data_IF_172440388043
#
_entry.id   IF_172440388043
#
_cell.length_a   1.000
_cell.length_b   1.000
_cell.length_c   1.000
_cell.angle_alpha   90.00
_cell.angle_beta   90.00
_cell.angle_gamma   90.00
#
_symmetry.space_group_name_H-M   'P 1'
#
loop_
_entity.id
_entity.type
_entity.pdbx_description
1 polymer ?
#
# COMPACT_ATOMS: atom_id res chain seq x y z
N UNK A 1 28.53 62.22 -21.99
CA UNK A 1 28.94 62.12 -23.02
C UNK A 1 30.55 62.24 -23.32
N UNK A 2 31.51 61.43 -23.79
CA UNK A 2 30.88 59.74 -23.71
C UNK A 2 32.12 58.78 -23.47
N UNK A 3 32.33 57.45 -23.18
CA UNK A 3 30.93 56.83 -24.05
C UNK A 3 31.51 55.61 -23.54
N UNK A 4 30.46 54.77 -23.98
CA UNK A 4 29.76 52.92 -23.80
C UNK A 4 31.21 52.40 -24.66
N UNK A 5 31.54 51.72 -23.96
CA UNK A 5 32.31 50.04 -25.11
C UNK A 5 32.36 49.00 -24.88
N UNK A 6 31.08 48.19 -25.39
CA UNK A 6 30.72 46.95 -26.35
C UNK A 6 31.19 45.79 -25.44
N UNK A 7 30.27 44.71 -25.28
CA UNK A 7 30.81 43.24 -25.80
C UNK A 7 31.47 42.26 -24.84
N UNK A 8 30.79 41.47 -24.28
CA UNK A 8 31.31 40.26 -23.85
C UNK A 8 31.71 39.22 -24.61
N UNK A 9 32.65 38.22 -23.89
CA UNK A 9 32.60 36.46 -24.24
C UNK A 9 33.02 35.75 -23.22
N UNK A 10 32.25 35.01 -22.28
CA UNK A 10 32.58 33.72 -22.43
C UNK A 10 33.46 33.15 -21.56
N UNK A 11 33.69 32.61 -19.70
CA UNK A 11 34.44 32.15 -19.22
C UNK A 11 33.63 31.04 -18.69
N UNK A 12 34.26 29.69 -18.94
CA UNK A 12 33.09 28.45 -18.27
C UNK A 12 33.93 28.32 -17.31
N UNK A 13 31.72 28.24 -16.08
CA UNK A 13 32.33 26.96 -14.95
C UNK A 13 33.91 26.92 -13.86
N UNK A 14 32.75 25.85 -12.95
CA UNK A 14 31.97 25.41 -12.45
C UNK A 14 32.49 25.63 -10.29
N UNK A 15 30.99 25.61 -9.80
CA UNK A 15 31.19 24.46 -8.17
C UNK A 15 31.38 26.30 -7.42
N UNK A 16 30.02 26.03 -6.31
CA UNK A 16 29.75 25.81 -5.54
C UNK A 16 28.25 26.57 -4.97
N UNK A 17 27.89 25.07 -4.08
CA UNK A 17 26.97 25.86 -3.33
C UNK A 17 25.87 26.33 -2.43
N UNK A 18 24.70 25.59 -2.64
CA UNK A 18 23.09 25.91 -2.18
C UNK A 18 23.05 27.09 -1.46
N UNK A 19 21.59 27.51 -1.33
CA UNK A 19 20.56 26.91 -0.25
C UNK A 19 19.26 26.96 -0.84
N UNK A 20 18.43 26.04 -0.38
CA UNK A 20 17.15 25.62 -0.04
C UNK A 20 16.03 25.61 -1.13
N UNK A 21 16.36 24.29 -1.30
CA UNK A 21 14.72 23.49 -2.02
C UNK A 21 14.35 21.87 -1.17
N UNK A 22 13.58 22.17 -0.46
CA UNK A 22 12.67 21.36 0.59
C UNK A 22 12.89 20.10 -0.44
N UNK A 23 13.44 19.32 -0.38
CA UNK A 23 13.34 17.93 -0.80
C UNK A 23 12.32 17.61 -0.04
N UNK A 24 10.91 17.19 -0.52
CA UNK A 24 10.29 16.56 -0.05
C UNK A 24 10.17 14.81 -0.66
N UNK A 25 10.62 14.45 0.34
CA UNK A 25 10.49 12.69 -0.28
C UNK A 25 10.07 12.26 -0.61
N UNK A 26 9.51 11.68 -2.00
CA UNK A 26 8.25 11.28 -1.97
C UNK A 26 8.31 9.62 -0.86
N UNK A 27 7.28 10.01 -0.49
CA UNK A 27 6.92 8.44 0.46
C UNK A 27 7.26 7.85 -0.55
N UNK A 28 8.14 6.52 -0.01
CA UNK A 28 8.39 5.60 0.02
C UNK A 28 7.27 4.21 0.30
N UNK A 29 6.22 4.63 0.89
CA UNK A 29 5.34 3.40 1.29
C UNK A 29 4.86 2.71 0.39
N UNK A 30 5.41 2.80 -1.09
CA UNK A 30 4.70 1.49 -1.85
C UNK A 30 5.57 0.42 -2.35
N UNK A 31 7.55 0.71 -1.79
CA UNK A 31 8.11 -0.35 -2.07
C UNK A 31 8.00 -1.41 -1.01
N UNK A 32 7.28 -1.04 0.30
CA UNK A 32 6.98 -1.97 1.55
C UNK A 32 5.68 -2.88 0.89
N UNK A 33 5.03 -2.52 -0.03
CA UNK A 33 4.06 -3.45 -0.49
C UNK A 33 3.82 -4.43 -1.72
N UNK A 34 4.96 -4.24 -2.57
CA UNK A 34 4.93 -4.94 -3.94
C UNK A 34 6.84 -6.31 -3.44
N UNK A 35 7.00 -6.18 -2.44
CA UNK A 35 7.39 -7.08 -1.89
C UNK A 35 6.53 -8.75 -1.79
N UNK A 36 6.63 -9.55 -2.28
CA UNK A 36 6.22 -10.72 -1.67
C UNK A 36 6.97 -11.44 -0.93
N UNK A 37 6.21 -11.14 0.26
CA UNK A 37 6.86 -11.60 1.94
C UNK A 37 6.55 -13.08 1.69
N UNK A 38 6.95 -13.79 0.66
CA UNK A 38 7.04 -15.02 0.96
C UNK A 38 8.29 -15.26 1.87
N UNK A 39 8.18 -15.08 3.19
CA UNK A 39 9.04 -15.35 4.50
C UNK A 39 8.45 -16.67 4.04
N UNK A 40 9.82 -17.65 3.84
CA UNK A 40 9.86 -19.25 3.74
C UNK A 40 9.89 -18.98 5.52
N UNK A 41 8.52 -19.29 5.84
CA UNK A 41 8.25 -19.97 7.61
C UNK A 41 9.14 -21.78 7.58
N UNK A 42 10.12 -21.80 8.31
CA UNK A 42 10.38 -23.31 7.94
C UNK A 42 9.54 -23.97 8.51
N UNK A 43 9.51 -24.77 7.96
CA UNK A 43 8.08 -25.79 7.21
C UNK A 43 8.45 -26.78 8.76
N UNK A 44 7.59 -25.66 9.87
CA UNK A 44 6.87 -26.58 10.92
C UNK A 44 5.95 -27.17 10.52
N UNK A 45 6.08 -28.65 9.82
CA UNK A 45 5.17 -29.87 9.95
C UNK A 45 3.70 -29.24 8.85
N UNK A 46 4.41 -30.07 7.51
CA UNK A 46 2.60 -29.49 6.67
C UNK A 46 1.57 -30.92 7.29
N UNK A 47 1.04 -30.51 8.01
CA UNK A 47 -0.54 -30.97 8.42
C UNK A 47 -1.29 -29.44 7.71
N UNK A 48 -1.62 -29.78 6.31
CA UNK A 48 -2.90 -28.91 5.79
C UNK A 48 -3.79 -28.21 6.60
N UNK A 49 -3.26 -27.02 7.48
CA UNK A 49 -4.14 -26.73 8.68
C UNK A 49 -4.55 -25.05 8.07
N UNK A 50 -5.76 -25.12 8.54
CA UNK A 50 -6.50 -23.73 8.15
C UNK A 50 -5.87 -22.92 9.26
N UNK A 51 -5.68 -21.31 8.13
CA UNK A 51 -4.75 -20.45 9.28
C UNK A 51 -5.69 -19.81 9.85
N UNK A 52 -5.69 -19.18 11.12
CA UNK A 52 -6.25 -18.73 12.06
C UNK A 52 -7.16 -17.70 11.20
N UNK A 53 -8.44 -17.33 11.70
CA UNK A 53 -9.18 -16.46 11.02
C UNK A 53 -8.76 -14.80 11.30
N UNK A 54 -8.74 -14.16 10.43
CA UNK A 54 -8.39 -12.47 10.81
C UNK A 54 -9.19 -11.89 11.87
N UNK A 55 -8.25 -11.00 12.17
CA UNK A 55 -8.56 -10.12 13.47
C UNK A 55 -9.23 -9.37 13.22
N UNK A 56 -11.00 -9.65 13.37
CA UNK A 56 -12.03 -8.77 12.95
C UNK A 56 -12.71 -7.65 13.76
N UNK A 57 -12.00 -7.26 14.57
CA UNK A 57 -12.40 -6.12 15.88
C UNK A 57 -10.48 -6.58 17.14
N UNK A 58 -10.23 -4.95 16.65
CA UNK A 58 -9.33 -4.74 17.85
C UNK A 58 -10.02 -3.42 18.51
N UNK A 59 -9.81 -3.91 20.68
CA UNK A 59 -10.47 -2.73 20.93
C UNK A 59 -9.14 -1.74 21.44
N UNK A 60 -7.80 -2.24 20.99
CA UNK A 60 -6.73 -0.84 21.31
C UNK A 60 -6.70 0.11 20.31
N UNK A 61 -7.33 -0.81 18.62
CA UNK A 61 -7.31 0.80 17.50
C UNK A 61 -8.92 1.27 17.30
N UNK A 62 -8.61 2.43 18.23
CA UNK A 62 -9.90 3.31 17.87
C UNK A 62 -10.44 3.12 16.43
N UNK A 63 -11.69 2.44 15.95
CA UNK A 63 -12.58 2.36 15.14
C UNK A 63 -12.77 4.08 14.26
N UNK A 64 -13.16 3.73 13.26
CA UNK A 64 -13.65 5.17 12.20
C UNK A 64 -15.05 4.77 11.57
N UNK A 65 -16.11 5.73 11.83
CA UNK A 65 -16.73 5.64 11.13
C UNK A 65 -16.90 6.97 10.14
N UNK A 66 -17.16 6.51 8.67
CA UNK A 66 -17.31 7.45 7.62
C UNK A 66 -18.28 6.83 7.07
N UNK A 67 -18.96 8.31 5.95
CA UNK A 67 -20.34 8.27 4.86
C UNK A 67 -19.55 7.00 4.12
N UNK A 68 -18.11 6.90 3.92
CA UNK A 68 -18.11 6.16 2.41
C UNK A 68 -18.15 4.81 3.43
N UNK A 69 -17.67 4.29 4.54
CA UNK A 69 -17.41 3.22 5.08
C UNK A 69 -19.08 2.59 5.64
N UNK A 70 -19.96 3.50 6.00
CA UNK A 70 -21.43 3.11 5.97
C UNK A 70 -22.02 2.80 4.63
N UNK A 71 -21.50 3.49 3.32
CA UNK A 71 -21.62 3.16 2.00
C UNK A 71 -21.22 1.23 1.53
N UNK A 72 -19.86 1.14 2.30
CA UNK A 72 -19.35 0.06 1.72
C UNK A 72 -20.11 -0.96 2.61
N UNK A 73 -20.44 -0.85 3.98
CA UNK A 73 -21.27 -1.62 4.37
C UNK A 73 -22.93 -1.66 4.11
N UNK A 74 -23.33 -1.19 3.94
CA UNK A 74 -25.28 -0.93 3.50
C UNK A 74 -25.22 -1.52 1.98
N UNK A 75 -24.00 -0.70 0.87
CA UNK A 75 -24.58 -0.76 -0.43
C UNK A 75 -23.96 -1.65 -0.87
N UNK A 76 -22.23 -1.52 -0.88
CA UNK A 76 -21.79 -2.74 -1.44
C UNK A 76 -21.63 -4.03 -1.15
N UNK A 77 -21.52 -4.33 0.56
CA UNK A 77 -21.35 -5.52 0.91
C UNK A 77 -22.78 -6.02 0.16
N UNK A 78 -23.80 -5.82 0.97
CA UNK A 78 -25.01 -6.09 0.55
C UNK A 78 -25.20 -6.46 -0.27
N UNK A 79 -24.95 -6.12 -1.43
CA UNK A 79 -24.88 -6.39 -3.15
C UNK A 79 -24.09 -7.91 -3.00
N UNK A 80 -22.90 -7.58 -3.01
CA UNK A 80 -22.06 -8.82 -2.88
C UNK A 80 -22.43 -9.82 -1.93
N UNK A 81 -23.20 -9.55 -0.99
CA UNK A 81 -23.94 -11.11 -0.02
C UNK A 81 -24.83 -11.65 -0.79
N UNK A 82 -25.85 -10.87 -1.79
CA UNK A 82 -26.81 -11.63 -2.66
C UNK A 82 -26.39 -11.97 -3.90
N UNK A 83 -25.13 -12.02 -4.19
CA UNK A 83 -24.97 -12.28 -5.81
C UNK A 83 -24.76 -13.26 -5.60
N UNK A 84 -25.23 -14.67 -6.67
CA UNK A 84 -24.46 -16.01 -6.66
C UNK A 84 -24.08 -16.37 -6.77
N UNK A 85 -22.85 -16.30 -6.72
CA UNK A 85 -21.53 -16.22 -6.58
C UNK A 85 -20.73 -15.80 -5.61
N UNK A 86 -21.46 -15.29 -4.35
CA UNK A 86 -21.17 -15.03 -2.99
C UNK A 86 -20.59 -16.10 -2.35
N UNK A 87 -21.05 -17.27 -2.57
CA UNK A 87 -21.35 -18.43 -1.48
C UNK A 87 -19.89 -18.89 -1.38
N UNK A 88 -18.73 -19.05 -1.88
CA UNK A 88 -17.87 -19.43 -1.28
C UNK A 88 -16.81 -18.66 -0.88
N UNK A 89 -17.52 -17.01 -0.89
CA UNK A 89 -16.56 -15.72 -0.33
C UNK A 89 -17.35 -15.81 0.89
N UNK A 90 -18.37 -15.99 1.71
CA UNK A 90 -19.35 -15.78 2.72
C UNK A 90 -17.63 -16.33 4.05
N UNK A 91 -17.16 -16.89 3.64
CA UNK A 91 -16.28 -18.06 4.58
C UNK A 91 -14.94 -17.94 4.52
N UNK A 92 -14.33 -18.01 5.76
CA UNK A 92 -12.78 -18.35 5.17
C UNK A 92 -12.52 -19.83 4.18
N UNK A 93 -11.41 -19.63 3.25
CA UNK A 93 -11.00 -20.80 2.34
C UNK A 93 -10.95 -22.02 3.99
N UNK A 94 -11.40 -22.90 3.81
CA UNK A 94 -11.12 -24.68 3.97
C UNK A 94 -9.86 -25.31 3.33
N UNK A 95 -8.81 -24.75 3.20
CA UNK A 95 -7.38 -25.21 2.78
C UNK A 95 -7.49 -26.96 2.60
N UNK A 96 -8.13 -27.43 3.49
CA UNK A 96 -7.82 -28.89 3.88
C UNK A 96 -8.85 -29.45 3.14
N UNK A 97 -10.26 -29.56 3.61
CA UNK A 97 -11.48 -29.87 2.87
C UNK A 97 -11.56 -29.67 1.17
N UNK A 98 -10.60 -28.60 0.63
CA UNK A 98 -10.02 -28.06 -0.62
C UNK A 98 -8.68 -28.66 -1.16
N UNK A 99 -8.37 -29.85 -0.08
CA UNK A 99 -7.17 -30.25 -1.16
C UNK A 99 -5.98 -29.78 -1.75
N UNK A 100 -6.30 -28.66 -1.20
CA UNK A 100 -5.15 -27.37 -1.46
C UNK A 100 -3.92 -27.56 -1.16
N UNK A 101 -3.05 -27.95 -2.33
CA UNK A 101 -1.14 -28.12 -1.75
C UNK A 101 -0.45 -26.73 -0.91
#
# INVERSE_FOLDING_TARGET
LPGEGNAGLLGLGPEAAAPGKRIRKPSLLYEGFESPTMASVPALQLTPANPPPPEVSNPKKPGRVTNQLQYLHKVVMKALWKHQFAWPFRQPVDAVKLGLP
#
